data_IF_699726172174
#
_entry.id   IF_699726172174
#
_cell.length_a   1.000
_cell.length_b   1.000
_cell.length_c   1.000
_cell.angle_alpha   90.00
_cell.angle_beta   90.00
_cell.angle_gamma   90.00
#
_symmetry.space_group_name_H-M   'P 1'
#
loop_
_entity.id
_entity.type
_entity.pdbx_description
1 polymer ?
#
# COMPACT_ATOMS: atom_id res chain seq x y z
N UNK A 1 -9.24 -7.40 -20.77
CA UNK A 1 -8.88 -7.11 -19.20
C UNK A 1 -7.03 -6.73 -19.25
N UNK A 2 -6.80 -5.81 -20.05
CA UNK A 2 -5.85 -5.15 -20.66
C UNK A 2 -4.26 -5.99 -19.83
N UNK A 3 -4.29 -5.39 -18.29
CA UNK A 3 -3.74 -5.54 -17.39
C UNK A 3 -2.98 -6.68 -17.35
N UNK A 4 -3.71 -7.92 -16.85
CA UNK A 4 -3.54 -9.04 -16.42
C UNK A 4 -3.19 -9.85 -18.06
N UNK A 5 -3.59 -9.71 -19.06
CA UNK A 5 -3.16 -10.51 -20.55
C UNK A 5 -1.47 -9.89 -20.49
N UNK A 6 -1.00 -8.35 -20.49
CA UNK A 6 0.49 -8.07 -20.21
C UNK A 6 1.03 -9.29 -19.44
N UNK A 7 0.28 -8.90 -18.20
CA UNK A 7 1.17 -9.47 -16.65
C UNK A 7 1.21 -10.84 -17.31
N UNK A 8 0.45 -12.09 -18.16
CA UNK A 8 0.86 -13.44 -18.57
C UNK A 8 1.74 -13.59 -19.74
N UNK A 9 1.66 -12.53 -21.23
CA UNK A 9 2.33 -12.55 -22.51
C UNK A 9 3.39 -11.92 -22.32
N UNK A 10 3.55 -10.94 -21.57
CA UNK A 10 4.91 -10.17 -21.63
C UNK A 10 5.48 -10.62 -20.17
N UNK A 11 4.83 -10.51 -19.28
CA UNK A 11 5.13 -10.84 -17.70
C UNK A 11 5.80 -12.16 -17.21
N UNK A 12 5.05 -13.06 -17.91
CA UNK A 12 5.58 -14.52 -17.90
C UNK A 12 5.44 -14.63 -16.05
N UNK A 13 4.23 -14.21 -15.93
CA UNK A 13 3.32 -14.46 -14.37
C UNK A 13 3.78 -15.68 -14.06
N UNK A 14 4.07 -16.54 -13.02
CA UNK A 14 4.29 -17.72 -12.35
C UNK A 14 2.92 -17.79 -11.76
N UNK A 15 2.02 -16.73 -11.02
CA UNK A 15 0.97 -17.04 -10.33
C UNK A 15 -0.06 -15.75 -10.45
N UNK A 16 -1.61 -16.09 -10.91
CA UNK A 16 -2.61 -15.36 -10.92
C UNK A 16 -3.25 -16.04 -9.90
N UNK A 17 -3.80 -14.69 -8.78
CA UNK A 17 -5.34 -14.97 -8.09
C UNK A 17 -6.61 -14.53 -7.72
N UNK A 18 -7.42 -15.40 -7.84
CA UNK A 18 -8.96 -15.24 -7.79
C UNK A 18 -9.84 -14.36 -6.69
N UNK A 19 -9.83 -13.42 -7.18
CA UNK A 19 -10.57 -12.50 -6.29
C UNK A 19 -12.00 -13.12 -5.70
N UNK A 20 -12.54 -12.32 -4.41
CA UNK A 20 -13.55 -12.86 -4.13
C UNK A 20 -14.82 -12.73 -4.35
N UNK A 21 -15.22 -11.56 -5.32
CA UNK A 21 -16.06 -10.89 -6.20
C UNK A 21 -16.48 -11.97 -7.36
N UNK A 22 -18.38 -11.77 -7.56
CA UNK A 22 -19.10 -12.51 -8.46
C UNK A 22 -18.53 -11.12 -9.97
N UNK A 23 -18.49 -12.03 -11.06
CA UNK A 23 -18.26 -11.46 -12.62
C UNK A 23 -18.90 -12.31 -13.13
N UNK A 24 -20.42 -11.41 -13.89
CA UNK A 24 -21.05 -11.84 -14.60
C UNK A 24 -21.98 -13.16 -13.64
N UNK A 25 -22.08 -12.76 -12.56
CA UNK A 25 -22.87 -13.69 -11.85
C UNK A 25 -22.00 -15.06 -11.21
N UNK A 26 -21.06 -15.27 -11.70
CA UNK A 26 -20.06 -16.41 -11.11
C UNK A 26 -19.12 -15.86 -10.00
N UNK A 27 -18.83 -16.33 -8.95
CA UNK A 27 -17.59 -16.48 -8.60
C UNK A 27 -16.55 -16.74 -9.00
N UNK A 28 -15.23 -15.42 -9.02
CA UNK A 28 -14.08 -15.70 -10.08
C UNK A 28 -13.47 -17.11 -9.80
N UNK A 29 -13.27 -18.08 -8.89
CA UNK A 29 -13.00 -19.23 -8.58
C UNK A 29 -13.54 -20.14 -9.19
N UNK A 30 -14.68 -20.33 -9.83
CA UNK A 30 -15.15 -21.11 -10.19
C UNK A 30 -15.88 -20.55 -11.59
N UNK A 31 -15.16 -19.09 -12.27
CA UNK A 31 -15.43 -18.96 -13.39
C UNK A 31 -14.64 -19.56 -14.65
N UNK A 32 -15.30 -20.90 -15.31
CA UNK A 32 -14.42 -21.26 -16.07
C UNK A 32 -14.49 -20.35 -17.75
N UNK A 33 -15.22 -19.24 -17.94
CA UNK A 33 -15.00 -18.89 -18.81
C UNK A 33 -13.39 -17.46 -18.66
N UNK A 34 -13.71 -17.31 -17.41
CA UNK A 34 -12.22 -16.24 -17.40
C UNK A 34 -11.22 -17.26 -16.86
N UNK A 35 -11.05 -18.10 -16.24
CA UNK A 35 -10.05 -18.97 -15.73
C UNK A 35 -9.48 -19.95 -16.97
N UNK A 36 -10.32 -21.08 -17.60
CA UNK A 36 -9.83 -21.60 -18.74
C UNK A 36 -9.88 -21.22 -20.00
N UNK A 37 -10.68 -20.92 -20.36
CA UNK A 37 -11.15 -20.26 -21.51
C UNK A 37 -9.90 -18.98 -21.88
N UNK A 38 -10.22 -17.75 -20.92
CA UNK A 38 -9.38 -16.40 -21.51
C UNK A 38 -7.90 -17.08 -21.11
N UNK A 39 -7.91 -17.08 -19.32
CA UNK A 39 -6.56 -16.98 -18.85
C UNK A 39 -5.50 -17.99 -19.54
N UNK A 40 -6.02 -19.81 -19.03
CA UNK A 40 -5.71 -20.52 -19.55
C UNK A 40 -5.81 -21.04 -21.05
N UNK A 41 -6.23 -20.59 -21.59
CA UNK A 41 -6.32 -21.38 -23.21
C UNK A 41 -5.99 -20.21 -24.15
N UNK A 42 -6.70 -18.59 -24.14
CA UNK A 42 -6.45 -17.54 -25.17
C UNK A 42 -5.13 -17.12 -24.79
N UNK A 43 -5.01 -17.16 -23.30
CA UNK A 43 -3.20 -15.92 -23.01
C UNK A 43 -2.11 -17.22 -22.74
N UNK A 44 -2.37 -18.19 -22.51
CA UNK A 44 -1.61 -19.45 -23.28
C UNK A 44 -0.99 -19.26 -21.19
N UNK A 45 -1.24 -19.28 -19.88
CA UNK A 45 -0.78 -18.90 -18.95
C UNK A 45 -0.42 -20.43 -18.31
N UNK A 46 0.83 -20.65 -17.98
CA UNK A 46 1.21 -21.76 -17.64
C UNK A 46 1.42 -21.67 -15.89
N UNK A 47 1.37 -20.85 -15.43
CA UNK A 47 1.61 -20.69 -13.86
C UNK A 47 0.06 -21.55 -13.02
N UNK A 48 -0.24 -21.30 -11.79
CA UNK A 48 -0.84 -21.54 -10.53
C UNK A 48 -2.08 -20.59 -10.74
N UNK A 49 -3.39 -20.83 -10.99
CA UNK A 49 -4.40 -19.95 -10.72
C UNK A 49 -4.92 -20.63 -8.83
N UNK A 50 -4.67 -19.44 -8.17
CA UNK A 50 -5.15 -19.59 -6.93
C UNK A 50 -6.25 -18.68 -6.23
N UNK A 51 -6.90 -19.33 -5.05
CA UNK A 51 -7.98 -18.22 -4.60
C UNK A 51 -7.14 -17.86 -3.69
N UNK A 52 -8.03 -16.17 -3.33
CA UNK A 52 -8.15 -15.43 -1.93
C UNK A 52 -8.20 -16.31 -1.28
N UNK A 53 -7.88 -15.75 0.35
CA UNK A 53 -8.16 -16.32 1.20
C UNK A 53 -9.53 -16.52 1.89
N UNK A 54 -9.86 -18.11 1.72
CA UNK A 54 -11.47 -17.86 1.82
C UNK A 54 -12.43 -17.75 0.78
N UNK A 55 -11.67 -17.37 -0.76
CA UNK A 55 -12.44 -17.20 -1.52
C UNK A 55 -13.20 -18.43 -2.28
N UNK A 56 -13.14 -19.21 -1.55
CA UNK A 56 -13.92 -21.02 -2.37
C UNK A 56 -15.08 -21.01 -2.23
N UNK A 57 -16.00 -21.47 -2.97
CA UNK A 57 -17.44 -21.46 -2.56
C UNK A 57 -17.89 -23.01 -2.88
N UNK A 58 -17.26 -23.29 -3.78
CA UNK A 58 -17.51 -24.88 -4.00
C UNK A 58 -16.78 -25.86 -4.57
N UNK A 59 -17.07 -27.46 -4.21
CA UNK A 59 -15.82 -27.90 -4.72
C UNK A 59 -16.16 -28.64 -6.01
N UNK A 60 -16.74 -28.69 -6.84
CA UNK A 60 -17.01 -29.39 -8.38
C UNK A 60 -16.88 -27.96 -9.02
N UNK A 61 -17.37 -27.12 -8.75
CA UNK A 61 -17.80 -25.67 -9.67
C UNK A 61 -16.01 -25.37 -9.68
N UNK A 62 -15.55 -25.10 -8.53
CA UNK A 62 -14.25 -24.45 -8.77
C UNK A 62 -13.09 -25.82 -9.13
N UNK A 63 -13.12 -26.70 -8.94
CA UNK A 63 -12.51 -27.83 -9.84
C UNK A 63 -12.58 -27.71 -11.18
N UNK A 64 -13.69 -27.48 -11.60
CA UNK A 64 -14.26 -27.61 -12.83
C UNK A 64 -13.73 -26.03 -14.00
N UNK A 65 -14.43 -25.08 -13.01
CA UNK A 65 -13.88 -23.56 -13.19
C UNK A 65 -11.99 -23.19 -13.20
N UNK A 66 -11.73 -24.04 -12.87
CA UNK A 66 -9.84 -23.52 -13.01
C UNK A 66 -9.39 -23.26 -12.20
N UNK A 67 -9.93 -23.75 -10.59
CA UNK A 67 -8.62 -23.04 -9.82
C UNK A 67 -7.93 -24.21 -9.61
N UNK A 68 -6.96 -23.88 -9.38
CA UNK A 68 -5.53 -24.92 -9.01
C UNK A 68 -5.19 -24.90 -7.49
N UNK A 69 -5.24 -24.10 -7.20
CA UNK A 69 -5.10 -24.12 -5.22
C UNK A 69 -5.66 -23.09 -4.02
N UNK A 70 -6.16 -24.15 -3.92
CA UNK A 70 -7.47 -23.11 -2.60
C UNK A 70 -6.19 -22.36 -1.39
N UNK A 71 -6.51 -21.53 -1.00
CA UNK A 71 -5.98 -20.76 0.14
C UNK A 71 -7.03 -20.33 1.32
N UNK A 72 -6.58 -20.41 2.47
CA UNK A 72 -5.47 -20.59 2.65
C UNK A 72 -5.53 -22.15 3.29
N UNK A 73 -6.75 -23.18 2.89
CA UNK A 73 -6.23 -24.74 3.17
C UNK A 73 -7.65 -25.54 2.71
N UNK A 74 -7.36 -26.20 1.87
CA UNK A 74 -8.35 -27.06 1.03
C UNK A 74 -9.53 -27.57 1.60
N UNK A 75 -10.41 -26.66 1.88
CA UNK A 75 -11.60 -26.61 2.71
C UNK A 75 -12.61 -27.29 1.33
N UNK A 76 -12.23 -26.97 0.01
CA UNK A 76 -13.21 -27.48 -0.88
C UNK A 76 -12.54 -28.38 -1.73
N UNK A 77 -11.82 -28.08 -2.19
CA UNK A 77 -10.41 -28.88 -3.64
C UNK A 77 -9.23 -29.92 -2.06
N UNK A 78 -10.16 -30.86 -1.78
CA UNK A 78 -9.75 -32.27 -0.93
C UNK A 78 -9.87 -33.32 -1.26
N UNK A 79 -9.49 -34.35 -0.72
CA UNK A 79 -10.17 -35.60 -0.73
C UNK A 79 -11.40 -36.00 -0.54
N UNK A 80 -11.85 -35.72 0.77
CA UNK A 80 -13.74 -35.93 1.26
C UNK A 80 -14.45 -35.75 0.10
N UNK A 81 -14.15 -34.27 -0.61
CA UNK A 81 -15.33 -33.68 -1.50
C UNK A 81 -15.05 -33.89 -3.16
N UNK A 82 -13.71 -34.39 -3.13
CA UNK A 82 -13.41 -34.44 -4.58
C UNK A 82 -13.27 -35.79 -4.94
N UNK A 83 -13.25 -36.33 -4.04
CA UNK A 83 -13.05 -38.49 -4.75
C UNK A 83 -14.36 -38.67 -5.23
N UNK A 84 -15.86 -38.71 -4.12
CA UNK A 84 -16.81 -39.00 -4.43
C UNK A 84 -17.41 -37.86 -5.82
N UNK A 85 -17.10 -36.86 -5.80
CA UNK A 85 -17.31 -36.10 -7.17
C UNK A 85 -16.95 -36.96 -8.42
N UNK A 86 -15.44 -37.29 -8.29
CA UNK A 86 -14.89 -37.75 -9.88
C UNK A 86 -15.56 -39.36 -9.24
N UNK A 87 -15.63 -40.38 -8.55
CA UNK A 87 -16.76 -41.26 -9.11
C UNK A 87 -17.93 -41.46 -9.28
N UNK A 88 -18.29 -40.03 -9.25
CA UNK A 88 -19.83 -39.58 -9.75
C UNK A 88 -19.99 -38.91 -10.99
N UNK A 89 -18.82 -39.53 -11.58
CA UNK A 89 -18.09 -38.50 -12.86
C UNK A 89 -18.41 -37.34 -12.85
N UNK A 90 -18.60 -36.38 -11.70
CA UNK A 90 -18.90 -34.75 -11.96
C UNK A 90 -17.37 -33.98 -12.05
N UNK A 91 -16.50 -34.49 -12.28
CA UNK A 91 -15.03 -33.81 -12.04
C UNK A 91 -14.16 -35.15 -12.57
N UNK A 92 -13.36 -34.72 -13.59
CA UNK A 92 -12.80 -35.85 -14.31
C UNK A 92 -11.48 -35.87 -13.83
N UNK A 93 -10.54 -37.07 -13.86
CA UNK A 93 -9.23 -37.52 -13.19
C UNK A 93 -8.02 -36.66 -13.70
N UNK A 94 -7.83 -36.15 -15.36
CA UNK A 94 -7.34 -35.53 -16.01
C UNK A 94 -7.52 -34.11 -15.53
N UNK A 95 -8.76 -33.38 -15.14
CA UNK A 95 -8.80 -31.83 -14.28
C UNK A 95 -8.35 -32.01 -13.09
N UNK A 96 -8.09 -32.82 -12.51
CA UNK A 96 -6.75 -33.34 -11.22
C UNK A 96 -5.68 -32.98 -11.34
N UNK A 97 -5.33 -33.60 -12.36
CA UNK A 97 -3.88 -33.83 -12.89
C UNK A 97 -3.63 -32.64 -13.32
N UNK A 98 -4.00 -31.89 -14.19
CA UNK A 98 -3.96 -30.62 -14.75
C UNK A 98 -3.85 -29.38 -13.99
N UNK A 99 -4.23 -29.39 -12.84
CA UNK A 99 -3.71 -28.90 -11.51
C UNK A 99 -2.74 -29.06 -10.73
N UNK A 100 -2.38 -30.14 -10.35
CA UNK A 100 -1.42 -31.24 -9.81
C UNK A 100 0.23 -30.80 -10.94
N UNK A 101 -0.23 -30.69 -11.96
CA UNK A 101 0.85 -30.92 -13.18
C UNK A 101 1.09 -29.25 -12.79
N UNK A 102 0.61 -28.18 -13.07
CA UNK A 102 0.26 -26.72 -13.00
C UNK A 102 1.50 -26.00 -11.66
N UNK A 103 1.29 -26.89 -10.56
CA UNK A 103 1.82 -26.55 -9.45
C UNK A 103 2.89 -27.47 -8.99
N UNK A 104 3.36 -28.59 -9.15
CA UNK A 104 4.67 -29.25 -8.97
C UNK A 104 5.79 -28.99 -10.87
N UNK A 105 4.94 -27.99 -11.43
CA UNK A 105 6.15 -27.65 -12.94
C UNK A 105 6.47 -26.27 -12.30
N UNK A 106 5.41 -24.91 -11.74
CA UNK A 106 5.77 -24.19 -11.13
C UNK A 106 6.87 -24.18 -9.74
N UNK A 107 6.66 -24.99 -9.06
CA UNK A 107 7.55 -25.70 -8.40
C UNK A 107 9.04 -26.31 -8.79
N UNK A 108 9.51 -26.71 -10.05
CA UNK A 108 10.10 -27.38 -10.49
C UNK A 108 11.28 -26.26 -11.44
N UNK A 109 10.63 -25.23 -11.71
CA UNK A 109 10.35 -24.49 -12.65
C UNK A 109 11.36 -23.21 -11.56
N UNK A 110 10.69 -22.86 -10.38
CA UNK A 110 11.85 -22.26 -8.99
C UNK A 110 12.83 -22.78 -8.65
N UNK A 111 13.36 -24.30 -8.93
CA UNK A 111 14.43 -25.05 -8.18
C UNK A 111 13.89 -25.39 -6.42
N UNK A 112 12.75 -25.42 -6.31
CA UNK A 112 12.32 -25.61 -5.16
C UNK A 112 12.26 -26.80 -4.34
N UNK A 113 12.21 -27.92 -5.27
CA UNK A 113 13.36 -28.78 -4.31
C UNK A 113 14.77 -29.07 -4.26
N UNK A 114 15.64 -28.34 -4.79
CA UNK A 114 16.95 -28.26 -4.89
C UNK A 114 17.46 -27.46 -4.60
N UNK A 115 16.70 -26.18 -3.85
CA UNK A 115 17.45 -25.31 -2.95
C UNK A 115 17.06 -25.27 -1.50
N UNK A 116 17.81 -24.68 -0.77
CA UNK A 116 17.68 -24.08 0.72
C UNK A 116 16.54 -22.83 0.59
N UNK A 117 15.31 -23.00 1.04
CA UNK A 117 14.00 -22.33 0.83
C UNK A 117 14.19 -20.87 1.60
N UNK A 118 15.39 -20.68 2.22
CA UNK A 118 15.67 -19.03 3.26
C UNK A 118 17.36 -19.30 3.22
N UNK A 119 17.09 -18.17 1.95
CA UNK A 119 18.54 -17.48 1.88
C UNK A 119 18.88 -16.34 2.99
N UNK A 120 20.24 -17.52 3.95
CA UNK A 120 20.45 -16.39 5.36
C UNK A 120 21.39 -15.41 4.40
N UNK A 121 21.98 -15.19 3.50
CA UNK A 121 23.18 -14.47 3.15
C UNK A 121 22.06 -13.09 2.87
N UNK A 122 21.35 -12.78 2.43
CA UNK A 122 20.19 -11.70 2.08
C UNK A 122 20.23 -11.60 3.62
N UNK A 123 20.97 -10.08 3.88
CA UNK A 123 20.66 -9.55 5.50
C UNK A 123 19.07 -8.42 5.21
N UNK A 124 18.05 -9.03 5.91
CA UNK A 124 16.98 -8.20 6.15
C UNK A 124 17.20 -6.46 6.34
N UNK A 125 18.47 -6.20 6.38
CA UNK A 125 18.90 -4.65 6.11
C UNK A 125 19.27 -4.18 5.02
N UNK A 126 19.05 -4.60 3.84
CA UNK A 126 19.40 -4.13 2.82
C UNK A 126 19.76 -3.00 2.30
N UNK A 127 20.71 -1.65 2.36
CA UNK A 127 21.03 -0.54 2.22
C UNK A 127 20.82 -0.32 0.42
N UNK A 128 20.90 -1.19 -0.31
CA UNK A 128 20.67 -0.77 -1.77
C UNK A 128 19.02 -0.44 -2.06
N UNK A 129 18.61 -1.45 -1.35
CA UNK A 129 17.04 -1.72 -1.27
C UNK A 129 16.28 -0.41 -0.76
N UNK A 130 16.67 0.13 0.25
CA UNK A 130 16.80 1.29 0.70
C UNK A 130 16.87 2.55 0.13
N UNK A 131 17.55 2.24 -0.91
CA UNK A 131 17.90 3.31 -1.51
C UNK A 131 16.69 3.54 -2.91
N UNK A 132 16.82 2.70 -3.59
CA UNK A 132 15.29 2.33 -4.13
C UNK A 132 14.32 2.74 -4.15
N UNK A 133 14.07 2.27 -2.65
CA UNK A 133 12.71 2.50 -2.25
C UNK A 133 12.46 4.00 -2.05
N UNK A 134 13.70 4.69 -1.95
CA UNK A 134 13.23 6.18 -1.57
C UNK A 134 13.19 6.80 -3.08
N UNK A 135 14.34 6.26 -3.75
CA UNK A 135 14.14 6.84 -5.35
C UNK A 135 12.79 6.53 -5.82
N UNK A 136 11.92 5.35 -5.70
CA UNK A 136 10.26 5.26 -6.14
C UNK A 136 9.52 6.28 -5.34
N UNK A 137 9.71 6.13 -4.00
CA UNK A 137 9.34 7.28 -3.27
C UNK A 137 9.42 9.17 -3.72
N UNK A 138 10.61 9.43 -4.09
CA UNK A 138 10.35 10.33 -4.91
C UNK A 138 9.95 10.68 -6.37
N UNK A 139 10.01 9.46 -6.83
CA UNK A 139 9.37 9.91 -8.36
C UNK A 139 7.74 9.23 -8.18
N UNK A 140 7.41 8.69 -7.29
CA UNK A 140 6.45 8.65 -7.05
C UNK A 140 5.30 10.37 -6.38
N UNK A 141 5.82 11.06 -5.92
CA UNK A 141 5.68 12.49 -5.17
C UNK A 141 4.88 13.30 -6.66
N UNK A 142 3.39 13.54 -6.56
CA UNK A 142 3.02 14.48 -7.19
C UNK A 142 2.57 15.94 -6.28
N UNK A 143 3.26 17.17 -7.37
CA UNK A 143 3.17 18.56 -6.45
C UNK A 143 1.49 18.59 -7.65
N UNK A 144 0.68 19.18 -6.72
CA UNK A 144 -0.55 19.02 -6.68
C UNK A 144 -0.42 21.03 -7.07
N UNK A 145 -0.11 21.55 -6.14
CA UNK A 145 0.49 23.12 -5.75
C UNK A 145 1.34 23.85 -5.56
N UNK A 146 1.85 24.75 -6.23
CA UNK A 146 3.09 25.87 -5.77
C UNK A 146 2.73 26.96 -6.50
N UNK A 147 1.66 28.06 -5.36
CA UNK A 147 1.86 29.28 -5.53
C UNK A 147 2.85 30.14 -4.77
N UNK A 148 2.93 31.08 -5.60
CA UNK A 148 4.25 32.09 -5.01
C UNK A 148 5.86 31.42 -5.18
N UNK A 149 5.75 30.74 -5.78
CA UNK A 149 7.21 30.14 -5.33
C UNK A 149 7.83 29.36 -4.21
N UNK A 150 6.67 28.61 -3.69
CA UNK A 150 7.39 28.28 -2.29
C UNK A 150 7.97 27.72 -2.40
N UNK A 151 8.18 26.62 -3.23
CA UNK A 151 9.02 25.07 -3.58
C UNK A 151 9.77 25.69 -4.67
N UNK A 152 11.10 25.01 -4.82
CA UNK A 152 11.87 24.24 -3.60
C UNK A 152 11.91 24.96 -2.38
N UNK A 153 11.81 24.65 -1.21
CA UNK A 153 12.47 25.43 -0.29
C UNK A 153 13.61 25.67 -0.01
N UNK A 154 14.55 26.43 0.42
CA UNK A 154 15.77 27.56 0.36
C UNK A 154 16.08 27.88 1.78
N UNK A 155 16.99 27.02 2.16
CA UNK A 155 17.54 27.13 3.41
C UNK A 155 18.19 28.86 3.89
N UNK A 156 18.89 29.89 2.51
CA UNK A 156 18.78 31.02 2.66
C UNK A 156 18.06 32.07 3.04
N UNK A 157 16.89 31.67 2.61
CA UNK A 157 15.82 32.41 2.74
C UNK A 157 14.82 31.67 3.95
N UNK A 158 14.43 30.61 4.39
CA UNK A 158 13.97 30.22 5.72
C UNK A 158 15.27 29.61 6.59
N UNK A 159 15.20 30.10 7.45
CA UNK A 159 16.15 29.85 8.88
C UNK A 159 15.11 28.81 9.87
N UNK A 160 14.02 29.68 9.74
CA UNK A 160 13.16 28.31 10.87
C UNK A 160 11.98 28.27 10.57
N UNK A 161 11.75 26.36 9.88
CA UNK A 161 10.32 26.09 9.46
C UNK A 161 10.00 25.14 10.83
N UNK A 162 8.64 25.38 10.81
CA UNK A 162 7.30 24.82 11.86
C UNK A 162 6.72 23.56 10.61
N UNK A 163 7.25 22.31 11.45
CA UNK A 163 6.13 20.90 11.05
C UNK A 163 5.38 20.67 11.64
N UNK A 164 4.15 20.63 11.50
CA UNK A 164 2.95 20.26 12.09
C UNK A 164 1.76 19.44 11.42
N UNK A 165 1.76 18.26 12.05
CA UNK A 165 0.59 17.22 11.37
C UNK A 165 1.02 16.05 12.03
N UNK A 166 0.06 15.56 12.06
CA UNK A 166 -0.19 14.03 12.69
C UNK A 166 0.61 13.06 11.79
N UNK A 167 0.71 13.33 10.51
CA UNK A 167 1.53 12.44 9.88
C UNK A 167 3.41 12.92 9.64
N UNK A 168 3.44 14.38 10.26
CA UNK A 168 4.46 14.33 10.35
C UNK A 168 5.90 13.84 11.07
N UNK A 169 5.38 12.96 12.56
CA UNK A 169 5.73 11.94 13.13
C UNK A 169 4.88 11.18 13.83
N UNK A 170 5.21 10.03 14.21
CA UNK A 170 5.85 8.90 13.49
C UNK A 170 5.52 9.01 11.73
N UNK A 171 6.65 8.45 11.04
CA UNK A 171 6.18 7.92 9.78
C UNK A 171 5.25 7.19 9.16
N UNK A 172 4.43 7.69 8.46
CA UNK A 172 3.15 6.67 7.60
C UNK A 172 3.75 5.65 6.66
N UNK A 173 4.41 5.03 6.59
CA UNK A 173 4.75 4.18 5.30
C UNK A 173 3.95 3.36 4.67
N UNK A 174 3.43 3.12 5.33
CA UNK A 174 1.99 2.11 4.44
C UNK A 174 0.79 2.07 5.21
N UNK A 175 -0.33 2.04 4.17
CA UNK A 175 -1.97 1.57 4.90
C UNK A 175 -2.19 0.29 5.57
N UNK A 176 -2.85 0.26 6.19
CA UNK A 176 -3.03 -0.76 7.39
C UNK A 176 -4.28 -1.78 6.30
N UNK A 177 -3.92 -3.28 6.21
CA UNK A 177 -4.99 -4.07 5.89
C UNK A 177 -5.04 -5.82 5.61
N UNK A 178 -3.18 -5.29 5.72
CA UNK A 178 -3.17 -6.95 6.02
C UNK A 178 -1.62 -6.98 6.30
N UNK A 179 -0.66 -8.08 6.99
CA UNK A 179 0.64 -7.61 8.12
C UNK A 179 1.26 -6.57 6.86
N UNK A 180 1.12 -5.73 7.88
CA UNK A 180 2.71 -4.95 7.51
C UNK A 180 3.61 -6.14 8.08
N UNK A 181 4.71 -6.21 7.03
CA UNK A 181 6.00 -6.43 7.16
C UNK A 181 7.11 -5.83 8.26
N UNK A 182 7.20 -6.67 9.15
CA UNK A 182 8.78 -6.19 10.42
C UNK A 182 9.41 -5.47 9.93
N UNK A 183 8.87 -4.16 10.48
CA UNK A 183 9.75 -2.76 9.74
C UNK A 183 11.14 -2.38 10.85
N UNK A 184 12.18 -2.25 9.91
CA UNK A 184 13.24 -1.29 10.01
C UNK A 184 13.16 -0.20 10.26
N UNK A 185 13.07 0.82 11.25
CA UNK A 185 13.24 1.94 11.62
C UNK A 185 13.54 2.86 10.57
N UNK A 186 12.60 3.71 10.22
CA UNK A 186 12.94 4.71 8.91
C UNK A 186 13.68 5.93 9.74
N UNK A 187 14.90 6.12 9.27
CA UNK A 187 16.27 7.37 9.68
C UNK A 187 15.73 8.83 9.19
N UNK A 188 15.40 9.90 9.74
CA UNK A 188 15.72 11.26 8.75
C UNK A 188 16.48 11.07 8.25
N UNK A 189 16.12 12.15 6.93
CA UNK A 189 17.51 12.53 6.12
C UNK A 189 17.92 13.80 7.46
N UNK A 190 19.08 13.89 7.90
CA UNK A 190 19.86 13.93 8.97
C UNK A 190 18.83 15.56 9.79
N UNK A 191 19.26 15.86 11.10
CA UNK A 191 19.00 16.39 12.00
C UNK A 191 18.86 16.46 13.48
N UNK A 192 20.26 15.84 13.74
CA UNK A 192 20.58 15.45 15.72
C UNK A 192 19.30 16.39 16.22
N UNK A 193 18.74 15.81 16.80
CA UNK A 193 18.67 16.22 18.56
C UNK A 193 19.68 15.78 19.27
N UNK A 194 20.99 16.89 19.26
CA UNK A 194 21.41 16.42 20.69
C UNK A 194 20.70 16.53 21.85
N UNK A 195 20.90 15.11 22.53
CA UNK A 195 20.45 14.53 23.17
C UNK A 195 20.97 15.34 24.63
N UNK A 196 20.78 16.20 25.02
CA UNK A 196 20.85 17.19 26.22
C UNK A 196 20.34 15.81 27.39
N UNK A 197 21.37 15.44 28.10
CA UNK A 197 21.51 14.80 29.68
C UNK A 197 20.60 16.49 30.23
N UNK A 198 19.83 16.04 31.43
CA UNK A 198 19.18 17.14 32.35
C UNK A 198 18.12 17.15 32.46
N UNK A 199 18.07 16.15 33.52
CA UNK A 199 16.54 16.39 35.07
C UNK A 199 15.13 15.95 33.88
N UNK A 200 14.64 14.83 34.24
CA UNK A 200 13.51 14.67 34.68
C UNK A 200 12.86 15.58 36.07
N UNK A 201 11.92 16.74 35.49
CA UNK A 201 10.77 16.63 36.36
C UNK A 201 10.44 18.06 35.60
N UNK A 202 9.08 18.31 35.55
CA UNK A 202 8.21 18.91 35.67
C UNK A 202 8.07 20.19 34.10
N UNK A 203 7.26 20.05 33.53
CA UNK A 203 6.63 20.81 32.39
C UNK A 203 5.17 20.70 32.44
N UNK A 204 3.82 21.34 33.55
CA UNK A 204 2.50 21.01 32.65
C UNK A 204 2.26 21.60 32.02
N UNK A 205 1.59 20.92 31.16
CA UNK A 205 0.67 21.90 29.75
C UNK A 205 -0.13 22.61 30.72
N UNK A 206 0.54 23.77 29.83
CA UNK A 206 -0.09 25.11 30.41
C UNK A 206 -1.06 25.60 28.96
N UNK A 207 -2.53 25.36 29.10
CA UNK A 207 -3.31 26.14 28.02
C UNK A 207 -3.02 27.82 27.86
N UNK A 208 -2.72 28.15 26.56
CA UNK A 208 -2.25 29.16 25.73
C UNK A 208 -3.78 30.07 25.98
N UNK A 209 -3.83 30.73 27.20
CA UNK A 209 -4.39 31.97 27.22
C UNK A 209 -4.24 33.46 26.48
N UNK A 210 -4.70 34.10 25.98
CA UNK A 210 -4.68 35.09 25.01
C UNK A 210 -3.99 36.50 25.75
N UNK A 211 -2.98 36.99 25.57
CA UNK A 211 -2.40 38.23 25.45
C UNK A 211 -1.10 38.54 24.72
N UNK A 212 -1.34 39.30 23.86
CA UNK A 212 -0.45 39.84 23.26
C UNK A 212 0.90 40.79 23.57
N UNK A 213 1.85 40.20 23.51
CA UNK A 213 3.27 40.47 23.39
C UNK A 213 4.23 40.85 21.89
N UNK A 214 5.13 42.00 21.59
CA UNK A 214 5.37 42.71 20.82
C UNK A 214 6.38 41.79 20.85
N UNK A 215 7.09 40.49 19.55
CA UNK A 215 8.18 40.72 19.40
C UNK A 215 8.63 39.91 17.42
N UNK A 216 9.75 41.06 17.13
CA UNK A 216 9.43 41.24 15.47
C UNK A 216 9.58 39.83 14.71
N UNK A 217 9.41 39.97 13.82
CA UNK A 217 9.55 38.81 12.20
C UNK A 217 9.45 37.25 12.80
N UNK A 218 8.21 36.60 12.67
CA UNK A 218 8.18 35.53 12.30
C UNK A 218 6.88 34.99 11.70
N UNK A 219 6.91 34.45 10.12
CA UNK A 219 5.63 34.31 9.18
C UNK A 219 6.29 33.34 8.88
N UNK A 220 5.65 32.03 9.28
CA UNK A 220 4.39 30.96 8.04
C UNK A 220 4.01 30.16 8.96
N UNK A 221 2.82 29.89 9.32
CA UNK A 221 1.93 29.71 9.79
C UNK A 221 1.30 29.03 8.72
N UNK A 222 1.40 27.00 8.57
CA UNK A 222 0.49 26.38 7.91
C UNK A 222 -0.67 25.60 8.97
N UNK A 223 -1.95 26.70 8.71
CA UNK A 223 -2.94 25.79 9.60
C UNK A 223 -3.58 24.53 8.74
N UNK A 224 -4.21 23.46 9.01
CA UNK A 224 -5.29 22.82 8.15
C UNK A 224 -6.42 23.11 8.93
N UNK A 225 -7.71 22.65 8.54
CA UNK A 225 -9.03 22.43 8.87
C UNK A 225 -9.47 21.48 9.26
N UNK A 226 -10.61 21.49 10.31
CA UNK A 226 -11.07 19.91 11.01
C UNK A 226 -12.24 19.90 9.02
N UNK A 227 -11.73 18.29 8.90
CA UNK A 227 -12.83 17.32 7.97
C UNK A 227 -14.33 18.06 7.57
N UNK A 228 -14.51 17.35 6.68
CA UNK A 228 -15.14 18.21 5.33
C UNK A 228 -16.73 18.11 5.88
N UNK A 229 -17.17 19.31 5.68
CA UNK A 229 -18.23 19.44 4.92
C UNK A 229 -18.92 20.54 3.29
N UNK A 230 -19.53 19.58 2.84
CA UNK A 230 -19.75 20.11 1.60
C UNK A 230 -20.19 21.77 1.35
N UNK A 231 -18.82 22.70 0.35
CA UNK A 231 -19.19 24.20 0.20
C UNK A 231 -18.22 24.93 0.04
N UNK A 232 -17.14 25.37 -1.06
CA UNK A 232 -16.88 26.39 -0.98
C UNK A 232 -15.15 26.24 -0.70
N UNK A 233 -14.16 26.47 -1.16
CA UNK A 233 -12.28 26.74 -0.57
C UNK A 233 -12.31 28.37 -0.83
N UNK A 234 -12.07 28.75 0.00
CA UNK A 234 -11.00 30.22 0.06
C UNK A 234 -10.30 30.42 0.98
N UNK A 235 -8.97 30.24 0.26
CA UNK A 235 -7.76 30.52 0.84
C UNK A 235 -7.46 31.97 1.11
N UNK A 236 -7.91 32.79 1.93
CA UNK A 236 -7.01 34.12 1.73
C UNK A 236 -6.02 34.58 2.48
N UNK A 237 -5.00 34.84 1.85
CA UNK A 237 -3.92 35.37 2.43
C UNK A 237 -3.90 36.54 2.86
N UNK A 238 -4.34 37.06 4.49
CA UNK A 238 -4.01 38.46 5.41
C UNK A 238 -2.94 39.12 4.94
N UNK A 239 -2.64 39.65 4.21
CA UNK A 239 -1.10 40.89 3.70
C UNK A 239 -1.84 42.03 5.19
N UNK A 240 -1.76 42.26 6.01
CA UNK A 240 -1.95 43.46 6.81
C UNK A 240 -0.99 44.43 6.17
N UNK A 241 -1.27 45.82 5.61
CA UNK A 241 -0.13 46.61 5.18
C UNK A 241 -0.86 47.58 6.17
N UNK A 242 0.15 48.74 6.70
CA UNK A 242 0.36 49.80 7.57
C UNK A 242 -0.17 49.52 9.16
N UNK A 243 0.29 50.42 9.85
CA UNK A 243 -0.22 50.93 11.13
C UNK A 243 -1.20 52.11 10.80
N UNK A 244 -2.78 52.18 11.28
CA UNK A 244 -3.26 53.26 11.61
C UNK A 244 -2.72 54.73 12.32
N UNK A 245 -2.34 55.05 11.64
CA UNK A 245 -2.44 56.64 12.93
C UNK A 245 -3.48 56.94 13.86
N UNK A 246 -3.40 57.30 14.79
CA UNK A 246 -4.95 57.47 15.54
C UNK A 246 -4.42 59.26 15.48
N UNK A 247 -5.35 60.35 15.58
CA UNK A 247 -5.34 61.71 15.39
C UNK A 247 -5.94 62.32 16.87
N UNK A 248 -4.69 63.11 17.53
CA UNK A 248 -4.96 63.38 18.88
C UNK A 248 -6.12 64.68 18.39
N UNK A 249 -6.93 64.45 20.01
CA UNK A 249 -7.28 65.86 20.36
C UNK A 249 -8.80 66.25 20.07
N UNK A 250 -9.33 66.86 21.43
CA UNK A 250 -10.24 67.77 21.38
C UNK A 250 -11.53 67.79 21.23
N UNK A 251 -12.33 67.62 22.77
CA UNK A 251 -13.91 68.09 22.59
C UNK A 251 -13.92 67.26 24.51
#
# INVERSE_FOLDING_TARGET
MPIFEAAVKDGHVAAVMDSYNLTNGEHLTQNSRLNNEILKKEWGFQGILMSDWDATYDAVAAANGGLDLEMPSGKFLNREKLLPAMKAGKVSEETINEKVRRIIRTELEFGWPDRDQQDLSLGRFNQEGRRIALQAAREGVVLLKNEGNVLPLNKGKFKTIAVIGPNAYPAVPVWRRQRPSRRIPFRRPAGRPQQLSGNERNCNLHQWSDEPRPRNHRDIVFAYPRQPVLTGFECRVLRQRRPLRYPQDSG
#
